data_IF_371244633637
#
_entry.id   IF_371244633637
#
_cell.length_a   1.000
_cell.length_b   1.000
_cell.length_c   1.000
_cell.angle_alpha   90.00
_cell.angle_beta   90.00
_cell.angle_gamma   90.00
#
_symmetry.space_group_name_H-M   'P 1'
#
loop_
_entity.id
_entity.type
_entity.pdbx_description
1 polymer ?
#
# COMPACT_ATOMS: atom_id res chain seq x y z
N UNK A 1 -19.15 45.34 43.90
CA UNK A 1 -17.59 45.72 43.69
C UNK A 1 -17.13 44.09 42.41
N UNK A 2 -16.56 44.95 41.81
CA UNK A 2 -16.78 44.03 40.40
C UNK A 2 -15.12 43.49 40.40
N UNK A 3 -14.40 42.64 40.24
CA UNK A 3 -13.26 41.87 40.75
C UNK A 3 -12.90 42.18 38.75
N UNK A 4 -11.92 42.72 38.22
CA UNK A 4 -11.88 42.33 37.23
C UNK A 4 -10.21 41.50 37.47
N UNK A 5 -10.40 40.48 36.52
CA UNK A 5 -9.36 39.39 36.87
C UNK A 5 -8.77 39.74 35.08
N UNK A 6 -7.23 40.26 35.74
CA UNK A 6 -6.32 40.45 34.71
C UNK A 6 -5.67 39.09 34.12
N UNK A 7 -6.23 39.18 33.23
CA UNK A 7 -5.75 37.99 32.09
C UNK A 7 -3.85 37.88 32.05
N UNK A 8 -3.60 37.36 32.55
CA UNK A 8 -1.63 37.18 32.63
C UNK A 8 -1.46 36.84 31.36
N UNK A 9 -0.59 37.66 30.26
CA UNK A 9 -0.52 37.41 28.91
C UNK A 9 0.70 36.70 28.88
N UNK A 10 0.61 35.35 28.18
CA UNK A 10 1.81 33.97 28.18
C UNK A 10 3.51 34.93 28.17
N UNK A 11 3.60 34.77 28.78
CA UNK A 11 5.23 34.99 29.15
C UNK A 11 5.75 34.04 27.62
N UNK A 12 5.99 34.96 26.69
CA UNK A 12 7.55 34.75 25.75
C UNK A 12 8.56 33.40 26.11
N UNK A 13 8.56 32.53 26.00
CA UNK A 13 9.74 31.43 26.38
C UNK A 13 11.13 32.35 26.15
N UNK A 14 12.09 32.15 26.97
CA UNK A 14 13.04 32.71 26.61
C UNK A 14 14.03 31.91 26.09
N UNK A 15 14.61 32.29 24.88
CA UNK A 15 15.28 32.14 23.57
C UNK A 15 15.91 30.79 24.01
N UNK A 16 16.83 31.16 25.17
CA UNK A 16 17.54 29.43 25.29
C UNK A 16 16.88 28.11 25.68
N UNK A 17 15.67 28.27 25.94
CA UNK A 17 14.92 27.24 26.78
C UNK A 17 13.98 26.90 25.19
N UNK A 18 13.95 27.47 24.22
CA UNK A 18 13.62 27.39 22.40
C UNK A 18 14.74 26.71 21.73
N UNK A 19 15.82 27.03 22.17
CA UNK A 19 16.57 26.46 21.31
C UNK A 19 17.76 24.95 22.20
N UNK A 20 17.94 24.77 23.15
CA UNK A 20 17.73 23.43 24.17
C UNK A 20 16.53 22.64 23.81
N UNK A 21 15.36 23.21 23.90
CA UNK A 21 14.14 22.25 23.29
C UNK A 21 14.46 21.62 21.71
N UNK A 22 14.89 22.87 21.37
CA UNK A 22 15.02 22.24 19.65
C UNK A 22 16.08 21.25 19.09
N UNK A 23 17.53 21.32 20.17
CA UNK A 23 18.72 20.44 20.08
C UNK A 23 17.76 19.53 20.60
N UNK A 24 17.65 19.07 21.72
CA UNK A 24 16.66 17.69 22.10
C UNK A 24 15.73 17.04 21.11
N UNK A 25 15.22 17.91 20.43
CA UNK A 25 14.06 17.50 19.16
C UNK A 25 14.83 16.59 18.00
N UNK A 26 15.75 17.23 17.57
CA UNK A 26 16.60 17.44 16.93
C UNK A 26 17.93 15.88 17.20
N UNK A 27 18.24 16.03 18.35
CA UNK A 27 19.07 14.49 18.48
C UNK A 27 17.70 13.62 18.96
N UNK A 28 16.92 13.29 19.04
CA UNK A 28 15.83 12.69 19.25
C UNK A 28 15.51 12.18 17.75
N UNK A 29 15.44 13.15 16.86
CA UNK A 29 14.84 12.73 15.38
C UNK A 29 16.51 11.99 14.61
N UNK A 30 17.71 11.92 15.19
CA UNK A 30 19.26 12.18 14.77
C UNK A 30 18.94 10.53 14.36
N UNK A 31 18.78 9.49 15.20
CA UNK A 31 18.56 7.99 15.00
C UNK A 31 17.83 7.81 13.55
N UNK A 32 16.79 8.28 13.39
CA UNK A 32 15.76 8.01 12.17
C UNK A 32 16.65 8.84 10.79
N UNK A 33 16.84 9.64 11.21
CA UNK A 33 17.00 10.60 9.95
C UNK A 33 18.34 10.38 9.34
N UNK A 34 19.58 9.23 10.01
CA UNK A 34 20.62 8.52 10.16
C UNK A 34 20.39 7.63 8.97
N UNK A 35 19.31 6.62 9.56
CA UNK A 35 18.67 5.28 8.93
C UNK A 35 18.55 6.37 7.36
N UNK A 36 17.50 7.14 7.49
CA UNK A 36 16.86 7.52 6.23
C UNK A 36 18.17 7.73 5.19
N UNK A 37 18.83 8.64 5.65
CA UNK A 37 19.90 8.33 4.61
C UNK A 37 20.89 7.82 4.37
N UNK A 38 21.06 6.16 5.20
CA UNK A 38 21.92 4.96 4.98
C UNK A 38 21.48 4.35 3.98
N UNK A 39 19.69 3.95 4.32
CA UNK A 39 18.95 2.96 3.70
C UNK A 39 18.30 3.25 2.22
N UNK A 40 18.15 5.00 2.22
CA UNK A 40 17.06 5.56 1.47
C UNK A 40 18.12 7.08 0.29
N UNK A 41 19.06 7.51 0.85
CA UNK A 41 19.87 8.25 0.21
C UNK A 41 20.75 7.85 -0.34
N UNK A 42 21.61 6.88 0.47
CA UNK A 42 23.16 6.73 -0.09
C UNK A 42 22.56 5.65 -1.53
N UNK A 43 21.43 4.57 -1.16
CA UNK A 43 21.34 3.86 -2.86
C UNK A 43 20.84 4.22 -3.68
N UNK A 44 20.44 5.90 -3.76
CA UNK A 44 20.06 6.67 -4.57
C UNK A 44 21.47 6.63 -5.82
N UNK A 45 22.31 6.77 -4.99
CA UNK A 45 24.00 6.91 -5.75
C UNK A 45 24.23 5.52 -6.88
N UNK A 46 23.54 4.29 -6.89
CA UNK A 46 23.52 3.47 -7.21
C UNK A 46 22.88 3.52 -9.01
N UNK A 47 22.10 4.81 -9.03
CA UNK A 47 21.28 4.51 -10.08
C UNK A 47 22.15 5.42 -11.33
N UNK A 48 23.42 5.96 -10.32
CA UNK A 48 24.50 6.30 -11.97
C UNK A 48 25.13 5.10 -12.57
N UNK A 49 24.88 3.59 -12.12
CA UNK A 49 25.32 2.80 -13.11
C UNK A 49 24.35 2.23 -13.93
N UNK A 50 22.86 2.73 -14.01
CA UNK A 50 22.28 3.01 -15.21
C UNK A 50 22.86 3.91 -16.27
N UNK A 51 23.95 4.24 -16.28
CA UNK A 51 24.34 5.31 -17.22
C UNK A 51 25.85 4.85 -17.57
N UNK A 52 26.10 4.05 -16.65
CA UNK A 52 27.68 3.57 -17.07
C UNK A 52 27.94 2.20 -17.68
N UNK A 53 28.96 1.85 -17.33
CA UNK A 53 29.51 0.20 -18.19
C UNK A 53 29.72 -0.48 -16.93
N UNK A 54 29.11 -0.26 -15.64
CA UNK A 54 29.54 -0.73 -14.62
C UNK A 54 28.94 -2.33 -14.16
N UNK A 55 30.33 -3.27 -13.88
CA UNK A 55 29.92 -4.47 -13.91
C UNK A 55 30.06 -4.49 -12.31
N UNK A 56 29.72 -5.70 -11.50
CA UNK A 56 29.32 -6.24 -10.90
C UNK A 56 30.73 -6.77 -10.05
N UNK A 57 31.73 -7.28 -10.42
CA UNK A 57 33.18 -7.38 -10.19
C UNK A 57 34.20 -6.24 -10.02
N UNK A 58 33.21 -4.82 -10.28
CA UNK A 58 33.61 -3.95 -10.00
C UNK A 58 34.17 -3.79 -8.70
N UNK A 59 33.17 -4.24 -7.80
CA UNK A 59 33.27 -3.58 -6.29
C UNK A 59 32.74 -1.99 -6.10
N UNK A 60 32.34 -1.38 -5.48
CA UNK A 60 32.29 0.02 -4.71
C UNK A 60 33.02 0.99 -5.49
N UNK A 61 34.16 0.72 -5.71
CA UNK A 61 34.96 1.69 -6.59
C UNK A 61 34.71 1.60 -8.32
N UNK A 62 33.80 0.46 -9.09
CA UNK A 62 33.29 0.73 -9.83
C UNK A 62 32.29 1.85 -10.22
N UNK A 63 31.53 1.99 -8.84
CA UNK A 63 30.24 2.74 -9.28
C UNK A 63 30.47 4.39 -9.77
N UNK A 64 31.62 4.81 -9.86
CA UNK A 64 32.67 5.84 -9.65
C UNK A 64 33.53 6.31 -10.80
N UNK A 65 33.94 4.70 -10.84
CA UNK A 65 35.49 4.73 -11.85
C UNK A 65 34.65 4.23 -13.68
N UNK A 66 33.45 3.61 -13.88
CA UNK A 66 32.96 3.81 -14.53
C UNK A 66 32.84 4.42 -15.94
N UNK A 67 33.11 4.30 -16.77
CA UNK A 67 32.66 4.87 -17.91
C UNK A 67 31.10 4.86 -18.57
N UNK A 68 31.44 6.26 -19.09
CA UNK A 68 29.33 6.47 -19.39
C UNK A 68 29.26 5.45 -20.45
N UNK A 69 27.92 4.96 -20.59
CA UNK A 69 27.78 4.26 -21.63
C UNK A 69 26.38 4.75 -22.70
N UNK A 70 26.72 5.93 -22.99
CA UNK A 70 25.77 6.76 -23.87
C UNK A 70 24.27 6.20 -23.82
N UNK A 71 23.53 5.89 -22.38
CA UNK A 71 22.28 5.43 -22.58
C UNK A 71 21.91 4.25 -23.24
N UNK A 72 23.03 3.26 -23.41
CA UNK A 72 22.84 1.95 -23.94
C UNK A 72 22.44 1.08 -23.29
N UNK A 73 22.36 0.67 -21.96
CA UNK A 73 21.02 0.18 -20.82
C UNK A 73 19.59 0.53 -21.16
N UNK A 74 19.42 2.01 -21.43
CA UNK A 74 18.15 2.19 -21.49
C UNK A 74 17.99 2.04 -22.86
N UNK A 75 18.65 2.22 -24.61
CA UNK A 75 18.35 1.49 -25.20
C UNK A 75 17.93 -0.20 -25.45
N UNK A 76 18.56 -0.39 -24.97
CA UNK A 76 18.54 -2.02 -23.97
C UNK A 76 17.58 -2.69 -23.76
N UNK A 77 16.92 -1.49 -22.86
CA UNK A 77 15.82 -1.95 -22.04
C UNK A 77 14.66 -1.69 -22.82
N UNK A 78 14.63 -0.10 -23.66
CA UNK A 78 13.39 0.15 -24.78
C UNK A 78 13.04 -0.64 -26.19
N UNK A 79 14.42 -1.26 -25.83
CA UNK A 79 14.57 -2.44 -27.93
C UNK A 79 13.91 -3.60 -27.01
N UNK A 80 13.86 -3.90 -25.89
CA UNK A 80 13.66 -5.58 -25.96
C UNK A 80 12.15 -6.11 -26.17
N UNK A 81 11.79 -6.89 -26.63
CA UNK A 81 10.56 -7.68 -26.19
C UNK A 81 9.89 -8.08 -25.38
N UNK A 82 10.71 -7.33 -24.32
CA UNK A 82 9.86 -7.81 -22.87
C UNK A 82 9.33 -6.45 -22.49
N UNK A 83 9.78 -5.43 -23.04
CA UNK A 83 9.84 -3.96 -22.38
C UNK A 83 7.83 -3.47 -22.45
N UNK A 84 7.03 -3.94 -24.02
CA UNK A 84 5.98 -3.74 -23.78
C UNK A 84 5.00 -4.27 -23.45
N UNK A 85 5.08 -5.91 -22.82
CA UNK A 85 4.62 -6.95 -22.03
C UNK A 85 4.73 -6.30 -20.49
N UNK A 86 5.85 -5.71 -20.06
CA UNK A 86 6.05 -5.14 -18.61
C UNK A 86 5.26 -4.30 -18.11
N UNK A 87 5.19 -3.07 -18.96
CA UNK A 87 4.76 -1.78 -19.21
C UNK A 87 3.01 -1.80 -19.30
N UNK A 88 2.38 -2.73 -19.95
CA UNK A 88 1.28 -3.24 -20.11
C UNK A 88 0.69 -3.87 -18.87
N UNK A 89 1.77 -5.09 -18.40
CA UNK A 89 1.17 -5.73 -17.05
C UNK A 89 1.86 -4.58 -16.23
N UNK A 90 2.43 -3.78 -16.02
CA UNK A 90 2.43 -3.00 -14.40
C UNK A 90 1.52 -2.15 -14.66
N UNK A 91 1.28 -1.23 -15.59
CA UNK A 91 -0.39 -0.26 -15.37
C UNK A 91 -1.31 -0.59 -16.11
N UNK A 92 -1.83 -1.95 -16.86
CA UNK A 92 -3.31 -2.87 -16.39
C UNK A 92 -3.43 -3.32 -15.36
N UNK A 93 -2.75 -4.19 -14.24
CA UNK A 93 -3.27 -4.72 -13.12
C UNK A 93 -3.05 -3.44 -12.30
N UNK A 94 -2.30 -2.48 -12.16
CA UNK A 94 -2.34 -1.40 -11.43
C UNK A 94 -3.26 -0.41 -11.36
N UNK A 95 -3.55 -0.15 -12.54
CA UNK A 95 -4.56 0.96 -12.70
C UNK A 95 -6.03 0.02 -13.02
N UNK A 96 -6.45 -1.45 -13.46
CA UNK A 96 -7.35 -1.89 -12.99
C UNK A 96 -7.92 -1.85 -11.76
N UNK A 97 -6.59 -3.20 -10.79
CA UNK A 97 -6.51 -3.46 -9.69
C UNK A 97 -7.36 -1.91 -8.67
N UNK A 98 -6.68 -0.93 -9.15
CA UNK A 98 -7.30 0.34 -8.23
C UNK A 98 -8.98 0.56 -8.43
N UNK A 99 -9.09 0.61 -9.73
CA UNK A 99 -10.32 0.80 -10.28
C UNK A 99 -11.18 0.12 -9.62
N UNK A 100 -11.35 -1.15 -9.40
CA UNK A 100 -11.75 -2.33 -8.85
C UNK A 100 -11.75 -1.94 -7.00
N UNK A 101 -10.39 -1.93 -7.15
CA UNK A 101 -10.18 -2.04 -4.75
C UNK A 101 -11.12 -0.83 -4.22
N UNK A 102 -10.63 0.20 -4.68
CA UNK A 102 -11.54 1.33 -4.72
C UNK A 102 -12.65 1.56 -4.26
N UNK A 103 -13.49 1.15 -5.14
CA UNK A 103 -15.04 1.14 -4.84
C UNK A 103 -15.44 0.12 -4.46
N UNK A 104 -14.86 -1.48 -3.80
CA UNK A 104 -15.42 -2.31 -3.21
C UNK A 104 -14.58 -1.93 -1.60
N UNK A 105 -13.72 -1.60 -1.22
CA UNK A 105 -12.80 -1.11 0.22
C UNK A 105 -14.28 0.10 0.34
N UNK A 106 -14.81 1.22 0.18
CA UNK A 106 -15.65 1.86 0.33
C UNK A 106 -16.77 1.35 0.32
N UNK A 107 -17.41 0.40 -0.42
CA UNK A 107 -18.75 -0.65 -0.29
C UNK A 107 -18.70 -1.44 1.16
N UNK A 108 -17.46 -2.18 1.04
CA UNK A 108 -16.71 -2.78 2.37
C UNK A 108 -17.37 -2.05 3.72
N UNK A 109 -16.59 -0.59 3.30
CA UNK A 109 -16.42 0.43 4.65
C UNK A 109 -17.96 0.48 5.27
N UNK A 110 -18.68 0.98 4.01
CA UNK A 110 -20.28 1.54 4.16
C UNK A 110 -20.82 0.30 4.79
N UNK A 111 -21.03 -0.86 4.64
CA UNK A 111 -21.34 -2.35 4.91
C UNK A 111 -20.89 -2.29 6.60
N UNK A 112 -19.72 -2.31 6.68
CA UNK A 112 -19.18 -2.01 8.26
C UNK A 112 -19.95 -1.34 8.92
N UNK A 113 -20.14 -0.35 8.64
CA UNK A 113 -20.86 0.85 9.56
C UNK A 113 -22.35 0.80 9.53
N UNK A 114 -23.02 0.35 8.96
CA UNK A 114 -24.25 -0.32 8.50
C UNK A 114 -24.52 -1.80 10.08
N UNK A 115 -23.28 -2.24 10.55
CA UNK A 115 -23.57 -3.67 11.30
C UNK A 115 -23.69 -2.46 12.81
N UNK A 116 -24.93 -3.31 13.70
CA UNK A 116 -25.20 -2.38 14.96
C UNK A 116 -24.43 -3.28 15.68
N UNK A 117 -24.11 -4.13 16.04
CA UNK A 117 -23.77 -5.35 16.75
C UNK A 117 -22.23 -4.78 16.94
N UNK A 118 -21.76 -4.06 17.82
CA UNK A 118 -20.04 -3.95 18.75
C UNK A 118 -19.33 -5.82 18.15
N UNK A 119 -20.01 -6.62 18.34
CA UNK A 119 -19.32 -7.73 18.23
C UNK A 119 -19.46 -8.03 17.15
N UNK A 120 -20.20 -8.08 15.94
CA UNK A 120 -20.13 -8.35 15.34
C UNK A 120 -19.64 -7.93 14.30
N UNK A 121 -19.56 -6.33 14.31
CA UNK A 121 -18.40 -5.70 13.61
C UNK A 121 -17.02 -5.68 13.39
N UNK A 122 -16.29 -6.12 14.93
CA UNK A 122 -15.69 -6.10 15.44
C UNK A 122 -15.20 -7.83 14.40
N UNK A 123 -15.25 -8.60 14.95
CA UNK A 123 -14.98 -9.87 14.21
C UNK A 123 -15.26 -9.75 12.88
N UNK A 124 -15.80 -8.94 11.70
CA UNK A 124 -16.00 -8.87 10.30
C UNK A 124 -14.75 -8.12 10.10
N UNK A 125 -14.58 -7.19 10.84
CA UNK A 125 -13.18 -6.40 10.61
C UNK A 125 -11.93 -7.21 11.18
N UNK A 126 -11.86 -8.04 12.00
CA UNK A 126 -10.79 -8.79 11.92
C UNK A 126 -10.41 -9.79 11.27
N UNK A 127 -11.94 -10.77 10.77
CA UNK A 127 -11.41 -11.75 10.39
C UNK A 127 -10.98 -10.92 8.39
N UNK A 128 -11.01 -9.61 8.25
CA UNK A 128 -11.01 -9.09 6.77
C UNK A 128 -9.64 -8.30 7.03
N UNK A 129 -9.13 -8.12 8.15
CA UNK A 129 -7.74 -7.67 8.53
C UNK A 129 -6.65 -8.47 8.12
N UNK A 130 -7.51 -9.64 8.64
CA UNK A 130 -6.33 -11.02 9.10
C UNK A 130 -5.30 -11.05 7.81
N UNK A 131 -5.86 -11.23 6.28
CA UNK A 131 -5.29 -11.26 5.42
C UNK A 131 -3.63 -10.06 5.09
N UNK A 132 -4.02 -8.95 5.31
CA UNK A 132 -3.10 -7.66 5.53
C UNK A 132 -1.87 -8.26 6.38
N UNK A 133 -2.11 -9.01 7.21
CA UNK A 133 -0.63 -9.34 7.98
C UNK A 133 -0.38 -10.42 7.57
N UNK A 134 -0.25 -11.07 6.94
CA UNK A 134 0.26 -12.26 6.58
C UNK A 134 1.67 -11.79 5.45
N UNK A 135 2.47 -12.27 5.42
CA UNK A 135 3.84 -11.95 4.45
C UNK A 135 3.29 -12.31 2.79
N UNK A 136 3.57 -11.75 1.86
CA UNK A 136 3.33 -11.70 0.61
C UNK A 136 3.64 -13.91 0.19
N UNK A 137 4.48 -13.74 0.67
CA UNK A 137 5.42 -14.98 0.41
C UNK A 137 4.21 -16.57 0.99
N UNK A 138 3.42 -15.71 2.02
CA UNK A 138 2.97 -16.81 3.23
C UNK A 138 1.51 -16.80 2.02
N UNK A 139 0.98 -15.60 1.84
CA UNK A 139 -0.45 -15.33 1.39
C UNK A 139 -0.34 -15.82 -0.16
N UNK A 140 0.77 -15.51 -1.12
CA UNK A 140 1.22 -16.21 -2.47
C UNK A 140 1.15 -18.04 -2.39
N UNK A 141 1.64 -18.65 -1.43
CA UNK A 141 2.01 -19.69 -0.87
C UNK A 141 0.42 -20.63 -0.70
N UNK A 142 -0.36 -19.71 -0.07
CA UNK A 142 -2.12 -19.80 -0.03
C UNK A 142 -2.59 -20.16 -1.73
N UNK A 143 -2.74 -19.06 -2.13
CA UNK A 143 -3.34 -18.77 -3.48
C UNK A 143 -2.72 -19.98 -4.38
N UNK A 144 -1.12 -20.06 -4.12
CA UNK A 144 -0.83 -21.02 -5.23
C UNK A 144 -1.53 -22.98 -4.72
N UNK A 145 -1.40 -22.92 -3.52
CA UNK A 145 -2.26 -24.31 -3.49
C UNK A 145 -3.86 -24.08 -3.70
N UNK A 146 -4.39 -22.85 -3.10
CA UNK A 146 -5.82 -22.90 -3.72
C UNK A 146 -6.18 -23.10 -5.15
N UNK A 147 -5.37 -22.50 -6.03
CA UNK A 147 -5.18 -22.67 -7.25
C UNK A 147 -4.59 -23.56 -8.15
N UNK A 148 -3.94 -24.98 -7.82
CA UNK A 148 -3.45 -25.86 -8.04
C UNK A 148 -4.34 -26.72 -8.49
N UNK A 149 -3.90 -27.46 -9.48
CA UNK A 149 -4.83 -28.93 -10.11
C UNK A 149 -6.05 -29.47 -9.08
N UNK A 150 -4.94 -29.91 -7.77
CA UNK A 150 -5.53 -30.86 -6.91
C UNK A 150 -6.49 -29.60 -5.31
N UNK A 151 -6.34 -28.37 -5.69
CA UNK A 151 -7.04 -27.41 -5.07
C UNK A 151 -8.20 -27.17 -4.63
N UNK A 152 -8.54 -26.60 -3.77
CA UNK A 152 -10.42 -26.17 -3.39
C UNK A 152 -10.81 -26.04 -4.10
N UNK A 153 -10.16 -25.04 -4.98
CA UNK A 153 -10.98 -23.89 -6.26
C UNK A 153 -11.88 -24.86 -7.23
N UNK A 154 -10.60 -25.85 -7.93
CA UNK A 154 -11.12 -27.11 -8.71
C UNK A 154 -12.10 -28.26 -8.10
N UNK A 155 -11.78 -28.47 -6.77
CA UNK A 155 -12.64 -29.36 -6.43
C UNK A 155 -14.22 -28.92 -6.24
N UNK A 156 -14.22 -27.62 -5.49
CA UNK A 156 -15.52 -26.82 -5.85
C UNK A 156 -15.86 -26.57 -7.08
N UNK A 157 -15.46 -25.81 -7.83
CA UNK A 157 -16.20 -25.57 -9.48
C UNK A 157 -16.32 -27.25 -10.53
N UNK A 158 -15.55 -27.85 -9.78
CA UNK A 158 -15.84 -29.65 -10.16
C UNK A 158 -17.59 -29.66 -10.02
N UNK A 159 -17.55 -29.59 -8.55
CA UNK A 159 -18.88 -29.56 -7.65
C UNK A 159 -19.53 -29.22 -8.34
N UNK A 160 -20.05 -28.10 -8.55
CA UNK A 160 -20.41 -27.24 -9.16
C UNK A 160 -20.83 -27.65 -10.60
N UNK A 161 -20.48 -28.42 -10.92
CA UNK A 161 -20.52 -28.48 -12.79
C UNK A 161 -20.05 -27.22 -13.44
N UNK A 162 -19.18 -26.33 -13.20
CA UNK A 162 -18.67 -25.59 -13.78
C UNK A 162 -17.34 -25.95 -14.50
N UNK A 163 -16.61 -26.69 -14.29
CA UNK A 163 -15.38 -27.18 -14.94
C UNK A 163 -15.94 -28.18 -14.93
N UNK A 164 -15.19 -29.43 -16.05
CA UNK A 164 -15.16 -31.12 -16.06
C UNK A 164 -14.00 -31.84 -15.61
N UNK A 165 -13.02 -30.40 -15.80
CA UNK A 165 -11.43 -31.22 -15.30
C UNK A 165 -10.68 -29.90 -14.76
N UNK A 166 -10.12 -30.22 -14.07
CA UNK A 166 -8.97 -29.74 -12.96
C UNK A 166 -8.33 -28.88 -13.77
N UNK A 167 -8.10 -27.46 -13.56
CA UNK A 167 -7.63 -26.56 -14.68
C UNK A 167 -5.88 -26.17 -13.59
N UNK A 168 -4.99 -25.81 -14.19
CA UNK A 168 -3.39 -25.07 -13.76
C UNK A 168 -3.98 -23.43 -13.82
N UNK A 169 -4.58 -23.14 -12.68
CA UNK A 169 -5.14 -21.69 -13.00
C UNK A 169 -3.93 -20.57 -13.32
N UNK A 170 -2.48 -21.12 -12.37
CA UNK A 170 -1.46 -20.14 -12.42
C UNK A 170 -0.41 -20.04 -13.78
N UNK A 171 -0.66 -21.62 -14.64
CA UNK A 171 0.15 -21.34 -15.24
C UNK A 171 -0.73 -20.97 -17.22
N UNK A 172 -2.20 -20.33 -16.71
CA UNK A 172 -2.99 -19.59 -17.87
C UNK A 172 -2.86 -18.20 -18.08
N UNK A 173 -2.09 -17.84 -19.22
CA UNK A 173 -1.05 -16.04 -18.78
C UNK A 173 -2.70 -15.49 -19.01
N UNK A 174 -4.40 -15.98 -19.52
CA UNK A 174 -5.68 -15.09 -19.03
C UNK A 174 -5.77 -14.99 -17.78
N UNK A 175 -5.96 -15.87 -17.10
CA UNK A 175 -6.41 -15.73 -15.94
C UNK A 175 -5.06 -14.96 -14.33
N UNK A 176 -3.86 -14.50 -15.34
CA UNK A 176 -2.93 -14.00 -14.72
C UNK A 176 -2.98 -12.88 -14.12
N UNK A 177 -4.04 -11.56 -14.87
CA UNK A 177 -4.35 -10.22 -14.42
C UNK A 177 -5.14 -10.68 -12.97
N UNK A 178 -5.85 -11.48 -13.47
CA UNK A 178 -7.63 -11.32 -12.68
C UNK A 178 -6.87 -11.79 -11.20
N UNK A 179 -6.24 -13.22 -11.29
CA UNK A 179 -5.68 -13.71 -9.82
C UNK A 179 -4.38 -12.52 -9.77
N UNK A 180 -3.87 -12.12 -9.84
CA UNK A 180 -3.27 -10.31 -9.24
C UNK A 180 -4.05 -9.65 -8.65
N UNK A 181 -5.48 -9.50 -9.34
CA UNK A 181 -5.84 -7.87 -8.98
C UNK A 181 -7.18 -8.59 -7.95
N UNK A 182 -7.25 -9.99 -8.04
CA UNK A 182 -8.15 -10.83 -6.61
C UNK A 182 -7.60 -11.11 -5.49
N UNK A 183 -6.26 -11.40 -5.76
CA UNK A 183 -5.44 -11.99 -4.67
C UNK A 183 -4.84 -10.23 -3.90
N UNK A 184 -4.86 -9.29 -4.67
CA UNK A 184 -4.27 -8.26 -4.31
C UNK A 184 -5.74 -7.40 -2.95
N UNK A 185 -7.27 -7.79 -4.17
CA UNK A 185 -8.35 -7.04 -3.25
C UNK A 185 -8.44 -7.81 -1.54
N UNK A 186 -8.13 -9.14 -1.81
CA UNK A 186 -8.45 -10.10 -0.47
C UNK A 186 -7.89 -9.79 0.48
N UNK A 187 -6.87 -9.36 -0.15
CA UNK A 187 -5.11 -9.11 0.83
C UNK A 187 -5.50 -7.87 1.85
N UNK A 188 -5.83 -7.14 0.68
CA UNK A 188 -5.90 -5.47 1.05
C UNK A 188 -7.23 -4.82 1.09
N UNK A 189 -8.35 -5.64 1.27
CA UNK A 189 -9.64 -4.72 1.38
C UNK A 189 -9.77 -4.20 2.67
N UNK A 190 -9.54 -5.01 3.93
CA UNK A 190 -9.88 -4.65 5.03
C UNK A 190 -8.97 -3.95 5.47
N UNK A 191 -8.34 -3.45 5.40
CA UNK A 191 -6.52 -2.71 5.57
C UNK A 191 -7.60 -1.03 4.92
N UNK A 192 -7.51 -1.23 3.39
CA UNK A 192 -8.01 -0.18 2.88
C UNK A 192 -9.43 0.61 3.48
N UNK A 193 -10.20 -0.23 3.66
CA UNK A 193 -11.76 -0.15 4.32
C UNK A 193 -10.98 0.53 5.61
N UNK A 194 -10.33 0.56 6.71
CA UNK A 194 -10.13 1.38 7.68
C UNK A 194 -10.07 2.74 7.44
N UNK A 195 -9.50 3.23 6.03
CA UNK A 195 -9.33 4.72 6.16
C UNK A 195 -10.57 5.22 5.84
N UNK A 196 -11.30 4.55 5.05
CA UNK A 196 -13.06 5.25 4.75
C UNK A 196 -13.98 5.20 5.52
N UNK A 197 -13.71 3.58 6.54
CA UNK A 197 -14.49 4.02 7.67
C UNK A 197 -14.08 4.83 8.92
N UNK A 198 -13.02 5.65 9.13
CA UNK A 198 -12.47 6.72 9.74
C UNK A 198 -13.36 7.89 8.93
N UNK A 199 -12.83 8.20 7.91
CA UNK A 199 -13.71 9.32 7.41
C UNK A 199 -15.10 9.62 7.11
N UNK A 200 -15.74 7.96 6.96
CA UNK A 200 -17.34 8.22 6.91
C UNK A 200 -17.18 8.77 8.99
N UNK A 201 -16.64 8.48 9.71
CA UNK A 201 -17.20 8.34 11.44
C UNK A 201 -16.92 9.65 11.60
N UNK A 202 -15.97 10.59 10.68
CA UNK A 202 -15.70 11.91 11.19
C UNK A 202 -16.54 12.78 10.19
N UNK A 203 -17.24 12.54 9.63
CA UNK A 203 -18.26 13.29 9.13
C UNK A 203 -19.55 14.00 10.05
N UNK A 204 -19.84 15.08 10.33
CA UNK A 204 -20.75 15.67 11.14
C UNK A 204 -22.21 15.72 10.45
N UNK A 205 -22.90 14.62 11.37
CA UNK A 205 -23.81 14.79 11.01
C UNK A 205 -25.14 15.97 10.77
N UNK A 206 -25.04 16.78 11.46
CA UNK A 206 -25.16 18.14 11.90
C UNK A 206 -25.72 18.93 10.67
N UNK A 207 -25.12 18.85 9.62
CA UNK A 207 -26.07 19.42 8.20
C UNK A 207 -26.87 19.23 7.68
N UNK A 208 -27.23 17.91 7.61
CA UNK A 208 -28.18 16.71 7.43
C UNK A 208 -29.77 17.09 8.03
N UNK A 209 -29.81 17.82 9.76
CA UNK A 209 -30.44 17.94 10.32
C UNK A 209 -31.66 19.61 9.85
N UNK A 210 -31.02 20.20 8.94
CA UNK A 210 -31.43 21.41 8.43
C UNK A 210 -32.08 21.12 7.29
N UNK A 211 -32.08 20.15 6.46
CA UNK A 211 -33.30 19.73 5.15
C UNK A 211 -34.47 19.25 5.12
N UNK A 212 -34.90 19.33 6.71
CA UNK A 212 -35.95 18.41 7.09
C UNK A 212 -36.72 19.76 7.99
N UNK A 213 -36.42 20.51 7.92
CA UNK A 213 -38.15 21.85 8.85
C UNK A 213 -39.21 22.40 7.33
N UNK A 214 -40.05 21.59 8.56
CA UNK A 214 -41.70 21.82 7.03
C UNK A 214 -41.38 22.97 7.61
N UNK A 215 -42.04 23.79 6.60
CA UNK A 215 -42.56 25.72 6.21
C UNK A 215 -43.55 25.31 6.71
#
# INVERSE_FOLDING_TARGET
MMQITISKKPRKPAIRNEFRRQTELHTMMLPGTVMMIVFNIIPLFGLIIAFTNFKATMGWEGIFTSQWNNFRNFRQVFSSSQFDPMIRNTLGINLLGQFISIPIAILFALLLNEIRSPRRKSFVQTAAYLPHFLSWAIFGGLIKNLLSADGAMNQLLMGMHIISQPKEWMADADCFWTICIASGLIKDLGWSAIIYLAAISGVDPTPVSYTHLPL
#
